data_IF_602977531311
#
_entry.id   IF_602977531311
#
_cell.length_a   1.000
_cell.length_b   1.000
_cell.length_c   1.000
_cell.angle_alpha   90.00
_cell.angle_beta   90.00
_cell.angle_gamma   90.00
#
_symmetry.space_group_name_H-M   'P 1'
#
loop_
_entity.id
_entity.type
_entity.pdbx_description
1 polymer ?
#
# COMPACT_ATOMS: atom_id res chain seq x y z
N UNK A 1 6.48 2.14 -28.28
CA UNK A 1 6.27 1.87 -27.83
C UNK A 1 5.48 2.28 -26.99
N UNK A 2 5.43 1.90 -26.39
CA UNK A 2 5.15 1.64 -25.23
C UNK A 2 5.39 0.90 -24.46
N UNK A 3 5.26 1.44 -23.87
CA UNK A 3 5.47 1.13 -22.66
C UNK A 3 4.50 0.85 -21.98
N UNK A 4 4.32 0.20 -22.08
CA UNK A 4 3.62 -0.13 -20.67
C UNK A 4 4.15 -0.13 -19.65
N UNK A 5 3.22 0.28 -19.05
CA UNK A 5 4.04 0.22 -17.81
C UNK A 5 4.18 -1.29 -17.00
N UNK A 6 5.78 -1.59 -16.70
CA UNK A 6 5.93 -2.95 -16.64
C UNK A 6 6.18 -2.58 -14.67
N UNK A 7 5.36 -3.10 -13.72
CA UNK A 7 5.61 -2.63 -12.89
C UNK A 7 5.58 -4.06 -12.15
N UNK A 8 7.37 -4.27 -11.86
CA UNK A 8 7.11 -5.66 -11.27
C UNK A 8 6.96 -5.71 -10.12
N UNK A 9 6.62 -6.79 -9.63
CA UNK A 9 6.67 -7.27 -8.35
C UNK A 9 6.98 -7.07 -7.42
N UNK A 10 8.96 -6.65 -7.47
CA UNK A 10 9.80 -5.73 -6.60
C UNK A 10 9.29 -4.51 -6.46
N UNK A 11 8.76 -3.83 -7.32
CA UNK A 11 8.21 -1.91 -7.61
C UNK A 11 7.53 -2.42 -6.88
N UNK A 12 6.68 -2.80 -6.58
CA UNK A 12 4.95 -2.53 -5.79
C UNK A 12 5.60 -3.03 -4.25
N UNK A 13 6.40 -3.96 -3.80
CA UNK A 13 6.88 -4.37 -3.06
C UNK A 13 7.67 -2.75 -2.25
N UNK A 14 8.05 -2.30 -3.31
CA UNK A 14 9.18 -1.10 -2.42
C UNK A 14 7.71 0.05 -2.10
N UNK A 15 7.19 0.26 -3.42
CA UNK A 15 6.35 1.24 -3.20
C UNK A 15 5.11 1.19 -2.04
N UNK A 16 5.10 -0.21 -1.37
CA UNK A 16 4.28 -0.51 -0.29
C UNK A 16 5.71 -0.12 1.40
N UNK A 17 6.45 -0.72 0.96
CA UNK A 17 7.69 -0.38 2.03
C UNK A 17 7.91 1.02 2.47
N UNK A 18 7.82 1.71 0.85
CA UNK A 18 8.17 3.35 1.21
C UNK A 18 6.83 4.14 1.85
N UNK A 19 5.54 3.44 1.59
CA UNK A 19 4.31 3.88 2.40
C UNK A 19 4.43 3.71 3.95
N UNK A 20 4.68 2.51 4.12
CA UNK A 20 4.84 2.37 5.73
C UNK A 20 5.82 3.10 6.10
N UNK A 21 6.93 2.81 5.55
CA UNK A 21 7.96 3.46 6.42
C UNK A 21 7.82 5.48 6.39
N UNK A 22 6.75 5.73 5.63
CA UNK A 22 6.65 7.48 5.69
C UNK A 22 5.63 7.39 7.18
N UNK A 23 4.97 6.18 7.41
CA UNK A 23 4.20 6.60 8.25
C UNK A 23 4.49 5.73 9.62
N UNK A 24 5.65 5.12 9.33
CA UNK A 24 6.17 4.64 10.70
C UNK A 24 5.33 3.27 11.01
N UNK A 25 4.52 2.67 10.02
CA UNK A 25 4.44 1.42 10.88
C UNK A 25 4.18 0.61 10.28
N UNK A 26 3.80 -0.77 10.56
CA UNK A 26 3.73 -2.26 9.84
C UNK A 26 2.22 -2.10 9.01
N UNK A 27 2.37 -2.90 8.59
CA UNK A 27 1.47 -3.14 7.64
C UNK A 27 0.17 -3.56 8.51
N UNK A 28 0.30 -4.50 9.45
CA UNK A 28 -0.51 -4.68 10.37
C UNK A 28 -1.08 -3.56 11.22
N UNK A 29 -0.48 -3.47 11.75
CA UNK A 29 -0.91 -1.27 12.56
C UNK A 29 -1.67 -1.13 11.52
N UNK A 30 -1.03 -0.42 10.27
CA UNK A 30 -1.76 0.61 9.54
C UNK A 30 -3.52 -0.22 9.26
N UNK A 31 -3.23 -1.64 8.75
CA UNK A 31 -4.39 -2.40 8.54
C UNK A 31 -5.24 -2.06 9.83
N UNK A 32 -5.01 -2.19 11.23
CA UNK A 32 -5.20 -1.84 12.45
C UNK A 32 -6.31 -0.76 12.43
N UNK A 33 -5.37 0.21 12.20
CA UNK A 33 -5.97 1.46 12.07
C UNK A 33 -7.05 1.91 11.46
N UNK A 34 -6.97 1.15 10.05
CA UNK A 34 -8.17 1.66 8.89
C UNK A 34 -9.18 0.84 9.27
N UNK A 35 -9.30 -0.59 10.09
CA UNK A 35 -10.28 -0.83 10.58
C UNK A 35 -11.25 -0.07 11.95
N UNK A 36 -10.06 0.96 12.66
CA UNK A 36 -11.07 1.63 13.83
C UNK A 36 -10.89 2.84 13.82
N UNK A 37 -11.03 3.06 12.11
CA UNK A 37 -11.37 4.25 11.67
C UNK A 37 -10.63 5.56 12.40
N UNK A 38 -9.03 5.45 12.63
CA UNK A 38 -8.73 6.18 13.23
C UNK A 38 -7.84 7.15 12.43
N UNK A 39 -7.86 6.53 11.07
CA UNK A 39 -6.68 7.27 10.28
C UNK A 39 -7.70 9.06 9.46
N UNK A 40 -6.61 9.25 9.40
CA UNK A 40 -7.29 11.65 9.17
C UNK A 40 -6.23 11.87 8.04
N UNK A 41 -6.77 12.36 7.00
CA UNK A 41 -6.10 12.96 5.78
C UNK A 41 -5.68 11.71 5.16
N UNK A 42 -4.65 12.22 4.75
CA UNK A 42 -3.67 11.45 3.72
C UNK A 42 -3.50 10.10 3.84
N UNK A 43 -3.24 10.10 5.16
CA UNK A 43 -3.70 8.32 5.62
C UNK A 43 -4.78 7.28 4.59
N UNK A 44 -5.71 7.63 4.59
CA UNK A 44 -6.73 7.15 3.91
C UNK A 44 -6.22 6.78 2.44
N UNK A 45 -5.92 7.81 1.86
CA UNK A 45 -5.35 7.85 0.28
C UNK A 45 -3.98 7.07 -0.01
N UNK A 46 -3.52 6.85 1.29
CA UNK A 46 -2.33 5.92 1.53
C UNK A 46 -2.68 4.39 1.81
N UNK A 47 -3.23 4.59 2.48
CA UNK A 47 -4.21 3.25 2.82
C UNK A 47 -5.00 2.52 1.54
N UNK A 48 -5.58 3.28 0.75
CA UNK A 48 -5.95 2.92 -0.65
C UNK A 48 -5.10 2.66 -1.47
N UNK A 49 -4.14 2.60 -1.25
CA UNK A 49 -2.76 2.50 -2.28
C UNK A 49 -2.10 1.34 -1.95
N UNK A 50 -2.16 1.03 -0.59
CA UNK A 50 -1.35 0.05 -0.38
C UNK A 50 -2.59 -1.14 -0.20
N UNK A 51 -4.02 -1.07 -0.74
CA UNK A 51 -5.01 -2.23 -1.11
C UNK A 51 -4.86 -2.21 -2.82
N UNK A 52 -4.54 -0.89 -3.16
CA UNK A 52 -4.19 -1.27 -4.64
C UNK A 52 -3.02 -2.45 -4.50
N UNK A 53 -1.93 -2.27 -4.12
CA UNK A 53 -0.79 -2.92 -4.43
C UNK A 53 -0.69 -4.30 -4.04
N UNK A 54 -1.87 -4.44 -2.87
CA UNK A 54 -2.43 -5.84 -2.57
C UNK A 54 -3.07 -6.67 -3.55
N UNK A 55 -3.97 -5.65 -4.44
CA UNK A 55 -4.44 -6.77 -5.25
C UNK A 55 -3.79 -7.36 -6.39
N UNK A 56 -2.44 -6.34 -7.22
CA UNK A 56 -1.78 -5.88 -8.05
C UNK A 56 -0.68 -7.46 -7.87
N UNK A 57 -0.58 -7.37 -6.32
CA UNK A 57 0.81 -8.63 -6.07
C UNK A 57 -0.14 -10.03 -6.06
N UNK A 58 -1.66 -9.94 -6.15
CA UNK A 58 -2.01 -11.17 -5.75
C UNK A 58 -1.90 -11.51 -4.64
N UNK A 59 -2.25 -11.23 -3.25
CA UNK A 59 -2.39 -11.71 -1.74
C UNK A 59 -3.43 -11.37 -1.40
N UNK A 60 -4.38 -11.32 -2.22
CA UNK A 60 -5.97 -11.45 -1.58
C UNK A 60 -6.46 -12.92 -1.85
N UNK A 61 -5.47 -13.57 -1.90
CA UNK A 61 -5.50 -15.09 -1.89
C UNK A 61 -6.87 -15.22 -0.37
#
# INVERSE_FOLDING_TARGET
>A
MIEVVNVTRDDLLAYRQAILEKHRLTLDEFADRARRYVMIGEEWDDWDELQGIAFLLGDDQ
#
